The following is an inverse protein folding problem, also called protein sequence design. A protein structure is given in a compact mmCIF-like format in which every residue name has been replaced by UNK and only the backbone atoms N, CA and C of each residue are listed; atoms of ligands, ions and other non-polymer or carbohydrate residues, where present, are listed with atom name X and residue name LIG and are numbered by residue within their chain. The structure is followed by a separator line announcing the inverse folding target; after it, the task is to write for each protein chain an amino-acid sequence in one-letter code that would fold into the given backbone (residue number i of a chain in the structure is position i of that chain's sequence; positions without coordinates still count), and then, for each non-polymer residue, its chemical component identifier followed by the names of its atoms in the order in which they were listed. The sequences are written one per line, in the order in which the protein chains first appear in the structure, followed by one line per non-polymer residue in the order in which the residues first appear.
data_IF_183482096758
#
_entry.id   IF_183482096758
#
_cell.length_a   1.000
_cell.length_b   1.000
_cell.length_c   1.000
_cell.angle_alpha   90.00
_cell.angle_beta   90.00
_cell.angle_gamma   90.00
#
_symmetry.space_group_name_H-M   'P 1'
#
loop_
_entity.id
_entity.type
_entity.pdbx_description
1 polymer ?
#
# COMPACT_ATOMS: atom_id res chain seq x y z
N UNK A 1 17.81 -9.21 13.29
CA UNK A 1 17.54 -8.50 14.17
C UNK A 1 16.36 -7.12 13.79
N UNK A 2 16.25 -6.74 13.16
CA UNK A 2 15.11 -5.50 12.84
C UNK A 2 13.30 -6.11 12.64
N UNK A 3 13.71 -7.59 11.61
CA UNK A 3 12.85 -8.07 11.29
C UNK A 3 11.83 -8.94 12.52
N UNK A 4 12.96 -9.24 13.50
CA UNK A 4 12.04 -9.91 14.86
C UNK A 4 11.18 -8.87 15.49
N UNK A 5 11.84 -7.65 15.31
CA UNK A 5 11.54 -5.86 16.57
C UNK A 5 10.06 -5.76 15.67
N UNK A 6 10.07 -5.86 14.44
CA UNK A 6 9.05 -5.63 13.45
C UNK A 6 7.58 -6.78 14.10
N UNK A 7 8.20 -8.07 13.86
CA UNK A 7 6.97 -8.76 14.35
C UNK A 7 6.19 -8.98 15.68
N UNK A 8 7.24 -8.23 16.62
CA UNK A 8 6.88 -8.26 18.05
C UNK A 8 5.48 -7.34 18.23
N UNK A 9 6.19 -5.78 17.32
CA UNK A 9 5.23 -4.28 17.72
C UNK A 9 4.63 -3.90 16.56
N UNK A 10 4.03 -4.78 15.85
CA UNK A 10 4.01 -4.58 13.87
C UNK A 10 3.08 -3.04 14.24
N UNK A 11 2.62 -2.74 15.38
CA UNK A 11 1.68 -1.58 15.44
C UNK A 11 2.26 -0.31 16.02
N UNK A 12 3.38 -0.52 17.10
CA UNK A 12 4.42 0.51 16.90
C UNK A 12 4.51 1.75 16.26
N UNK A 13 4.37 1.52 15.16
CA UNK A 13 5.39 2.42 13.66
C UNK A 13 3.38 3.44 13.90
N UNK A 14 2.56 3.24 13.82
CA UNK A 14 1.12 3.74 13.92
C UNK A 14 0.99 4.81 15.37
N UNK A 15 0.55 6.12 15.27
CA UNK A 15 0.04 6.91 16.16
C UNK A 15 -1.12 6.49 17.22
N UNK A 16 -0.86 6.42 18.59
CA UNK A 16 -2.20 6.61 19.12
C UNK A 16 -3.35 7.41 18.90
N UNK A 17 -2.83 8.80 18.43
CA UNK A 17 -3.64 9.56 18.19
C UNK A 17 -2.81 10.04 16.98
N UNK A 18 -4.11 10.84 16.18
CA UNK A 18 -3.87 10.92 14.80
C UNK A 18 -4.54 12.16 14.18
N UNK A 19 -4.03 12.99 13.33
CA UNK A 19 -4.63 14.22 12.47
C UNK A 19 -5.31 14.07 11.43
N UNK A 20 -5.46 12.41 10.72
CA UNK A 20 -6.16 12.04 9.71
C UNK A 20 -7.94 12.38 9.22
N UNK A 21 -8.39 12.77 8.51
CA UNK A 21 -9.65 12.71 8.13
C UNK A 21 -10.19 11.58 7.79
N UNK A 22 -9.06 10.67 6.76
CA UNK A 22 -9.18 9.39 6.34
C UNK A 22 -8.26 8.72 6.28
N UNK A 23 -8.40 7.28 6.70
CA UNK A 23 -7.35 6.25 6.32
C UNK A 23 -8.32 5.21 5.28
N UNK A 24 -7.23 5.27 4.33
CA UNK A 24 -7.07 4.22 2.80
C UNK A 24 -6.14 2.96 3.15
N UNK A 25 -7.09 1.36 3.74
CA UNK A 25 -6.44 0.30 4.05
C UNK A 25 -6.18 -0.21 2.63
N UNK A 26 -5.14 0.09 2.15
CA UNK A 26 -4.38 -0.85 0.42
C UNK A 26 -4.14 -0.07 -0.32
N UNK A 27 -2.55 -0.20 -0.66
CA UNK A 27 -2.25 1.05 -2.28
C UNK A 27 -2.50 0.25 -3.46
N UNK A 28 -3.66 -0.27 -3.27
CA UNK A 28 -4.31 -0.90 -5.27
C UNK A 28 -4.00 0.39 -5.58
N UNK A 29 -4.99 -0.14 -6.81
CA UNK A 29 -5.68 1.08 -7.52
C UNK A 29 -6.40 1.45 -7.34
N UNK A 30 -7.26 1.22 -6.76
CA UNK A 30 -8.99 1.89 -5.77
C UNK A 30 -8.39 2.60 -4.68
N UNK A 31 -7.30 2.27 -3.60
CA UNK A 31 -6.92 3.03 -2.76
C UNK A 31 -5.88 4.28 -2.99
N UNK A 32 -5.15 4.07 -3.80
CA UNK A 32 -4.78 4.91 -4.95
C UNK A 32 -5.18 6.20 -5.10
N UNK A 33 -6.47 5.63 -5.92
CA UNK A 33 -6.86 6.80 -6.79
C UNK A 33 -8.29 7.73 -5.60
N UNK A 34 -8.84 6.58 -4.97
CA UNK A 34 -9.55 7.55 -4.00
C UNK A 34 -8.61 8.27 -3.10
N UNK A 35 -7.34 8.25 -2.67
CA UNK A 35 -6.84 8.95 -2.14
C UNK A 35 -6.12 10.26 -3.01
N UNK A 36 -6.02 10.18 -3.85
CA UNK A 36 -5.80 11.51 -4.91
C UNK A 36 -6.99 12.18 -4.67
N UNK A 37 -8.92 11.64 -5.22
CA UNK A 37 -9.19 12.73 -5.23
C UNK A 37 -9.55 13.00 -4.02
N UNK A 38 -9.05 12.81 -2.84
CA UNK A 38 -10.24 13.07 -1.70
C UNK A 38 -9.01 14.67 -0.90
N UNK A 39 -7.54 13.89 -1.05
CA UNK A 39 -6.38 14.92 -1.16
C UNK A 39 -6.23 15.93 -1.94
N UNK A 40 -6.91 16.24 -3.28
CA UNK A 40 -7.37 16.89 -4.66
C UNK A 40 -7.96 17.90 -3.56
N UNK A 41 -9.39 17.22 -2.51
CA UNK A 41 -10.43 17.80 -2.36
C UNK A 41 -9.89 18.94 -1.24
N UNK A 42 -9.03 18.54 -0.48
CA UNK A 42 -7.88 19.35 0.80
C UNK A 42 -8.36 18.44 1.54
N UNK A 43 -8.64 16.93 1.89
CA UNK A 43 -9.46 16.18 3.31
C UNK A 43 -7.50 15.94 3.15
N UNK A 44 -7.40 15.57 4.86
CA UNK A 44 -6.29 14.74 5.23
C UNK A 44 -6.23 13.51 5.14
N UNK A 45 -5.56 12.83 4.36
CA UNK A 45 -5.53 11.22 3.95
C UNK A 45 -4.49 10.94 4.18
N UNK A 46 -4.64 9.87 4.67
CA UNK A 46 -3.43 8.68 4.80
C UNK A 46 -3.54 7.37 4.41
N UNK A 47 -2.90 6.57 3.92
CA UNK A 47 -2.54 5.69 2.53
C UNK A 47 -1.83 4.46 3.49
N UNK A 48 -2.18 3.07 4.09
CA UNK A 48 -1.21 2.04 4.58
C UNK A 48 -1.30 0.97 3.62
N UNK A 49 -0.25 0.31 3.13
CA UNK A 49 -0.12 -0.50 2.79
C UNK A 49 0.94 -1.21 3.05
N UNK A 50 0.19 -2.77 3.21
CA UNK A 50 1.45 -3.69 3.58
C UNK A 50 2.74 -4.41 3.20
N UNK A 51 2.51 -4.45 1.51
CA UNK A 51 3.94 -4.22 1.06
C UNK A 51 4.73 -3.69 1.09
N UNK A 52 6.36 -2.99 0.75
CA UNK A 52 7.23 -1.87 1.27
C UNK A 52 7.06 -1.38 -0.83
N UNK A 53 6.07 -1.58 -1.53
CA UNK A 53 5.37 -0.51 -2.21
C UNK A 53 4.13 -0.71 -2.85
N UNK A 54 3.78 0.14 -3.57
CA UNK A 54 2.38 0.23 -3.84
C UNK A 54 2.43 0.22 -5.17
N UNK A 55 0.91 0.02 -5.79
CA UNK A 55 0.81 -0.50 -7.04
C UNK A 55 -0.15 -1.67 -6.99
N UNK A 56 -0.17 -2.68 -5.47
CA UNK A 56 -1.57 -3.52 -5.83
C UNK A 56 -1.20 -4.89 -6.63
N UNK A 57 -2.33 -5.16 -7.71
CA UNK A 57 -2.08 -5.63 -8.87
C UNK A 57 -1.41 -5.41 -10.15
N UNK A 58 -1.58 -3.71 -10.10
CA UNK A 58 -1.18 -3.20 -11.20
C UNK A 58 0.23 -3.02 -11.22
N UNK A 59 1.41 -3.44 -10.19
CA UNK A 59 2.58 -3.83 -9.88
C UNK A 59 3.05 -4.63 -11.34
N UNK A 60 3.97 -4.57 -11.26
CA UNK A 60 5.19 -5.28 -12.59
C UNK A 60 5.87 -5.81 -11.19
N UNK A 61 5.82 -7.60 -11.65
CA UNK A 61 6.54 -8.32 -11.18
C UNK A 61 7.02 -9.57 -11.44
N UNK A 62 8.56 -10.08 -11.18
CA UNK A 62 8.95 -10.97 -11.63
C UNK A 62 8.47 -12.32 -10.87
N UNK A 63 7.38 -12.75 -11.71
CA UNK A 63 6.61 -14.14 -10.98
C UNK A 63 6.92 -15.31 -11.73
N UNK A 64 7.36 -15.69 -13.16
CA UNK A 64 7.36 -16.64 -13.94
C UNK A 64 8.69 -16.63 -14.17
N UNK A 65 9.39 -16.00 -14.44
CA UNK A 65 11.00 -16.41 -14.96
C UNK A 65 11.71 -15.42 -14.63
N UNK A 66 12.73 -15.92 -14.06
CA UNK A 66 14.41 -15.22 -13.79
C UNK A 66 14.87 -13.88 -15.07
N UNK A 67 14.26 -12.43 -14.88
CA UNK A 67 14.49 -11.58 -15.87
C UNK A 67 13.11 -11.18 -16.30
N UNK A 68 12.55 -11.97 -16.43
CA UNK A 68 11.37 -11.91 -16.92
C UNK A 68 9.89 -11.05 -15.95
N UNK A 69 9.70 -9.60 -16.56
CA UNK A 69 8.43 -8.77 -15.13
C UNK A 69 6.90 -9.14 -16.36
N UNK A 70 5.84 -9.39 -15.39
CA UNK A 70 4.74 -9.53 -15.56
C UNK A 70 4.06 -8.50 -14.98
N UNK A 71 2.41 -8.41 -15.34
CA UNK A 71 1.86 -7.33 -14.43
C UNK A 71 0.73 -8.64 -14.04
N UNK A 72 0.92 -8.43 -12.39
CA UNK A 72 0.26 -9.43 -11.93
C UNK A 72 -1.34 -9.44 -11.34
N UNK A 73 -2.10 -8.51 -12.48
CA UNK A 73 -3.55 -8.21 -12.35
C UNK A 73 -3.71 -8.82 -13.98
N UNK A 74 -2.73 -8.90 -14.85
CA UNK A 74 -3.13 -9.39 -16.22
C UNK A 74 -3.21 -11.23 -16.38
N UNK A 75 -2.74 -11.55 -15.25
CA UNK A 75 -3.09 -13.25 -14.85
C UNK A 75 -4.43 -13.38 -14.06
N UNK A 76 -5.12 -12.46 -14.06
CA UNK A 76 -6.44 -12.40 -12.79
C UNK A 76 -7.71 -12.34 -13.55
N UNK A 77 -7.61 -12.70 -15.13
CA UNK A 77 -9.09 -12.53 -16.00
C UNK A 77 -9.49 -14.18 -16.21
#
# INVERSE_FOLDING_TARGET
MAAQEILEKPFDEFPEVTDWDVIIIGGGPNGLITGAYLARAGVKVVLVERRFEVGGGLSTEEILFPCYYSNVHAVYH
#
